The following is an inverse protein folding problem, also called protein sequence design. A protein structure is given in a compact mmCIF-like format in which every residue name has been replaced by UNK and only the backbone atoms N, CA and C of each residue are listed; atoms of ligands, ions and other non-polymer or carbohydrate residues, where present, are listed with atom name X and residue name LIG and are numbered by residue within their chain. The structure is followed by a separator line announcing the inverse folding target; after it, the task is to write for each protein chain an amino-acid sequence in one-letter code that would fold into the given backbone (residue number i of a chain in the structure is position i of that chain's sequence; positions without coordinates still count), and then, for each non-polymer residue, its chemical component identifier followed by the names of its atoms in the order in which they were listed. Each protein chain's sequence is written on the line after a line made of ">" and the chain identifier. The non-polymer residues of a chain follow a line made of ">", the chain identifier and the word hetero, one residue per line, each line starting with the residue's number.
data_IF_008689316627
#
_entry.id   IF_008689316627
#
_cell.length_a   1.000
_cell.length_b   1.000
_cell.length_c   1.000
_cell.angle_alpha   90.00
_cell.angle_beta   90.00
_cell.angle_gamma   90.00
#
_symmetry.space_group_name_H-M   'P 1'
#
loop_
_entity.id
_entity.type
_entity.pdbx_description
1 polymer ?
#
# COMPACT_ATOMS: atom_id res chain seq x y z
N UNK A 1 -13.14 22.52 16.21
CA UNK A 1 -13.73 21.88 14.58
C UNK A 1 -12.92 21.24 13.95
N UNK A 2 -13.60 19.89 13.23
CA UNK A 2 -13.14 19.48 12.15
C UNK A 2 -12.77 20.23 11.12
N UNK A 3 -11.87 19.77 10.47
CA UNK A 3 -11.52 20.12 8.91
C UNK A 3 -11.85 19.25 8.06
N UNK A 4 -12.95 19.65 7.24
CA UNK A 4 -12.81 18.72 5.73
C UNK A 4 -11.94 18.69 4.64
N UNK A 5 -10.29 19.21 5.58
CA UNK A 5 -9.30 18.93 4.34
C UNK A 5 -8.95 17.64 3.84
N UNK A 6 -8.83 17.36 4.89
CA UNK A 6 -7.96 15.85 4.98
C UNK A 6 -9.20 14.88 3.57
N UNK A 7 -10.62 14.52 4.25
CA UNK A 7 -11.25 14.36 3.37
C UNK A 7 -11.37 14.73 1.81
N UNK A 8 -11.25 16.04 1.80
CA UNK A 8 -11.43 16.38 0.31
C UNK A 8 -9.81 16.11 -0.35
N UNK A 9 -8.77 15.81 0.66
CA UNK A 9 -7.87 15.42 -0.17
C UNK A 9 -8.10 13.96 -0.51
N UNK A 10 -8.43 13.13 0.11
CA UNK A 10 -8.53 11.73 -0.07
C UNK A 10 -9.14 11.61 -1.41
N UNK A 11 -10.84 12.39 -1.46
CA UNK A 11 -11.40 12.38 -2.06
C UNK A 11 -10.38 12.66 -3.68
N UNK A 12 -9.63 13.78 -3.99
CA UNK A 12 -8.74 14.21 -4.85
C UNK A 12 -7.52 13.27 -5.47
N UNK A 13 -7.09 12.51 -4.39
CA UNK A 13 -6.44 11.54 -4.38
C UNK A 13 -6.72 9.85 -5.28
N UNK A 14 -8.10 9.95 -4.59
CA UNK A 14 -8.87 8.75 -5.27
C UNK A 14 -9.25 9.22 -6.70
N UNK A 15 -9.67 10.26 -7.14
CA UNK A 15 -9.48 10.75 -8.42
C UNK A 15 -8.53 10.54 -9.89
N UNK A 16 -7.26 10.57 -9.25
CA UNK A 16 -6.22 10.41 -10.16
C UNK A 16 -5.89 9.52 -11.27
N UNK A 17 -5.90 9.67 -12.26
CA UNK A 17 -6.33 8.56 -13.06
C UNK A 17 -5.04 7.13 -13.18
N UNK A 18 -3.99 7.64 -12.22
CA UNK A 18 -2.30 6.55 -12.34
C UNK A 18 -3.26 5.83 -11.26
N UNK A 19 -3.79 6.17 -10.05
CA UNK A 19 -4.46 5.42 -9.25
C UNK A 19 -5.85 4.38 -9.51
N UNK A 20 -6.89 5.35 -10.16
CA UNK A 20 -8.17 4.44 -10.27
C UNK A 20 -7.85 3.68 -11.86
N UNK A 21 -6.87 3.83 -12.64
CA UNK A 21 -6.69 3.12 -13.55
C UNK A 21 -6.09 1.58 -13.36
N UNK A 22 -5.74 1.58 -12.02
CA UNK A 22 -4.87 0.68 -11.76
C UNK A 22 -5.84 -0.73 -10.62
N UNK A 23 -6.99 0.07 -10.34
CA UNK A 23 -8.02 -0.71 -9.53
C UNK A 23 -9.29 -1.15 -9.94
N UNK A 24 -9.94 0.06 -10.79
CA UNK A 24 -11.21 -0.19 -11.14
C UNK A 24 -11.64 0.48 -12.44
N UNK A 25 -12.48 -0.10 -13.58
CA UNK A 25 -12.62 0.93 -14.64
C UNK A 25 -14.17 0.63 -14.41
N UNK A 26 -14.94 0.84 -13.55
CA UNK A 26 -16.51 1.08 -13.35
C UNK A 26 -16.11 2.96 -12.79
N UNK A 27 -17.60 3.54 -12.74
CA UNK A 27 -16.98 4.94 -12.89
C UNK A 27 -18.78 4.72 -11.83
N UNK A 28 -19.13 4.26 -10.88
CA UNK A 28 -20.11 4.39 -9.99
C UNK A 28 -20.11 4.75 -8.64
N UNK A 29 -21.52 5.10 -7.95
CA UNK A 29 -20.80 5.60 -6.31
C UNK A 29 -20.27 4.46 -5.14
N UNK A 30 -20.86 3.52 -5.39
CA UNK A 30 -19.94 1.98 -4.93
C UNK A 30 -18.63 2.15 -5.29
N UNK A 31 -18.16 2.37 -6.31
CA UNK A 31 -16.73 2.43 -6.37
C UNK A 31 -15.97 3.40 -6.27
N UNK A 32 -16.68 4.53 -6.21
CA UNK A 32 -15.74 6.05 -5.84
C UNK A 32 -16.12 5.41 -4.04
N UNK A 33 -16.65 5.21 -3.55
CA UNK A 33 -16.24 5.23 -1.60
C UNK A 33 -15.05 4.42 -2.16
N UNK A 34 -15.17 3.36 -2.63
CA UNK A 34 -14.68 1.78 -2.45
C UNK A 34 -12.71 2.83 -2.56
N UNK A 35 -12.92 3.12 -3.99
CA UNK A 35 -11.09 4.11 -4.58
C UNK A 35 -11.21 4.97 -2.81
N UNK A 36 -11.91 5.58 -2.46
CA UNK A 36 -11.68 6.54 -1.34
C UNK A 36 -11.25 5.61 -0.08
N UNK A 37 -11.68 4.37 0.10
CA UNK A 37 -11.05 3.95 1.33
C UNK A 37 -10.06 3.21 1.23
N UNK A 38 -9.56 2.88 -0.08
CA UNK A 38 -8.45 2.42 -0.36
C UNK A 38 -7.34 3.45 -0.45
N UNK A 39 -7.44 4.67 -0.50
CA UNK A 39 -6.51 5.68 -0.62
C UNK A 39 -6.46 5.90 1.13
N UNK A 40 -7.11 6.34 2.04
CA UNK A 40 -7.50 6.01 3.52
C UNK A 40 -6.64 4.87 3.85
N UNK A 41 -6.89 3.82 3.43
CA UNK A 41 -6.18 2.86 3.88
C UNK A 41 -4.56 2.81 3.83
N UNK A 42 -4.26 3.28 2.70
CA UNK A 42 -2.88 3.24 2.42
C UNK A 42 -2.15 4.38 3.57
N UNK A 43 -2.90 5.19 3.91
CA UNK A 43 -2.45 6.74 4.62
C UNK A 43 -2.30 5.84 5.81
N UNK A 44 -3.70 5.10 6.36
CA UNK A 44 -3.21 4.94 7.86
C UNK A 44 -2.14 3.51 8.01
N UNK A 45 -2.68 2.69 7.14
CA UNK A 45 -1.30 1.97 7.25
C UNK A 45 0.15 2.56 7.08
N UNK A 46 0.11 3.53 6.77
CA UNK A 46 1.68 3.90 6.34
C UNK A 46 1.98 4.64 7.73
N UNK A 47 1.05 5.57 7.79
CA UNK A 47 1.23 7.14 8.93
C UNK A 47 0.96 6.38 10.33
N UNK A 48 -0.18 5.61 10.47
CA UNK A 48 -0.71 5.20 11.53
C UNK A 48 0.16 3.68 12.33
N UNK A 49 0.50 2.90 11.38
CA UNK A 49 0.87 1.52 11.47
C UNK A 49 -0.22 0.47 11.39
N UNK A 50 0.34 -0.35 12.13
CA UNK A 50 -0.28 -1.91 12.16
C UNK A 50 -0.86 -2.48 13.66
N UNK A 51 -0.49 -1.50 14.47
CA UNK A 51 -1.11 -1.50 15.46
C UNK A 51 -2.39 -1.64 16.14
N UNK A 52 -3.66 -2.21 15.60
CA UNK A 52 -4.99 -2.17 15.45
C UNK A 52 -5.62 -3.60 15.93
N UNK A 53 -6.90 -3.56 16.16
CA UNK A 53 -7.45 -4.82 16.11
C UNK A 53 -8.34 -4.83 15.15
N UNK A 54 -9.32 -3.76 14.36
CA UNK A 54 -9.82 -3.87 13.24
C UNK A 54 -9.53 -2.80 12.36
N UNK A 55 -9.60 -2.73 11.33
CA UNK A 55 -8.59 -2.40 10.24
C UNK A 55 -9.92 -0.82 10.32
N UNK A 56 -11.29 -1.18 10.11
CA UNK A 56 -12.51 -0.01 9.79
C UNK A 56 -12.22 1.48 10.77
N UNK A 57 -12.05 0.63 11.53
CA UNK A 57 -12.10 1.33 13.48
C UNK A 57 -10.59 2.08 13.44
N UNK A 58 -9.31 1.60 12.56
CA UNK A 58 -8.01 2.33 12.88
C UNK A 58 -8.18 3.41 11.68
N UNK A 59 -8.83 3.18 10.64
CA UNK A 59 -9.19 4.27 9.59
C UNK A 59 -9.73 5.07 9.97
N UNK A 60 -10.96 5.21 10.64
CA UNK A 60 -11.89 6.20 11.39
C UNK A 60 -11.20 6.53 12.03
N UNK A 61 -10.76 6.20 13.22
CA UNK A 61 -9.06 6.80 14.18
C UNK A 61 -8.70 7.50 13.56
N UNK A 62 -7.55 7.36 12.56
CA UNK A 62 -6.84 8.31 11.25
C UNK A 62 -7.32 9.51 10.77
N UNK A 63 -8.25 9.18 10.46
CA UNK A 63 -9.57 9.93 10.11
C UNK A 63 -9.70 11.03 10.47
N UNK A 64 -10.45 11.14 11.59
CA UNK A 64 -11.08 11.50 12.75
C UNK A 64 -9.56 12.95 13.33
N UNK A 65 -8.48 11.90 13.45
CA UNK A 65 -7.07 12.55 14.41
C UNK A 65 -6.49 13.43 13.23
N UNK A 66 -6.56 13.32 12.14
CA UNK A 66 -6.01 13.96 11.13
C UNK A 66 -7.03 15.49 11.13
N UNK A 67 -8.28 15.31 10.63
CA UNK A 67 -9.20 16.11 10.79
C UNK A 67 -9.37 16.94 12.06
N UNK A 68 -9.35 16.98 13.24
CA UNK A 68 -8.78 17.21 14.20
C UNK A 68 -7.67 17.67 14.84
N UNK A 69 -6.33 17.74 13.92
CA UNK A 69 -5.33 18.30 13.99
C UNK A 69 -4.32 17.56 14.99
N UNK A 70 -4.79 16.40 16.03
CA UNK A 70 -4.32 15.65 16.59
C UNK A 70 -3.44 14.93 15.68
N UNK A 71 -3.05 14.24 14.74
CA UNK A 71 -2.66 14.04 13.72
C UNK A 71 -2.24 15.18 12.88
N UNK A 72 -0.45 15.39 12.73
CA UNK A 72 -0.35 15.58 11.51
C UNK A 72 -0.08 15.18 10.38
N UNK A 73 -0.43 16.04 9.73
CA UNK A 73 -0.44 15.61 7.88
C UNK A 73 0.17 16.55 7.17
N UNK A 74 1.36 16.43 6.61
CA UNK A 74 1.86 16.78 5.38
C UNK A 74 1.17 16.41 4.18
N UNK A 75 0.52 17.65 3.67
CA UNK A 75 -0.19 17.35 2.54
C UNK A 75 0.58 17.02 0.71
N UNK A 76 1.23 18.25 1.04
CA UNK A 76 2.68 18.11 0.15
C UNK A 76 3.50 17.39 -0.02
N UNK A 77 3.84 16.56 0.92
CA UNK A 77 4.78 15.32 0.79
C UNK A 77 4.24 14.05 0.86
N UNK A 78 2.85 14.13 1.41
CA UNK A 78 2.41 12.46 1.15
C UNK A 78 1.58 12.45 -0.04
N UNK A 79 1.45 13.64 -0.53
CA UNK A 79 0.99 13.80 -2.09
C UNK A 79 1.87 13.63 -3.23
N UNK A 80 3.02 14.09 -3.02
CA UNK A 80 4.26 13.67 -3.79
C UNK A 80 4.56 12.31 -3.52
N UNK A 81 4.83 11.35 -2.20
CA UNK A 81 4.90 10.44 -2.32
C UNK A 81 3.92 9.52 -3.19
N UNK A 82 2.85 9.62 -2.64
CA UNK A 82 1.48 8.47 -3.29
C UNK A 82 1.61 8.87 -4.92
N UNK A 83 2.15 10.02 -5.70
CA UNK A 83 1.72 9.60 -7.01
C UNK A 83 2.97 9.46 -7.62
N UNK A 84 4.82 9.66 -6.58
CA UNK A 84 5.68 8.43 -7.18
C UNK A 84 5.25 7.00 -6.60
N UNK A 85 4.86 6.37 -6.21
CA UNK A 85 4.45 5.31 -6.10
C UNK A 85 3.54 4.79 -7.07
N UNK A 86 2.25 5.84 -7.56
CA UNK A 86 1.33 5.61 -8.03
C UNK A 86 1.80 5.57 -9.69
N UNK A 87 2.92 6.42 -10.22
CA UNK A 87 3.34 6.40 -11.22
C UNK A 87 4.36 5.32 -11.59
N UNK A 88 4.95 4.49 -10.55
CA UNK A 88 5.65 3.24 -10.41
C UNK A 88 4.82 2.20 -10.88
N UNK A 89 3.61 2.10 -10.38
CA UNK A 89 2.31 1.08 -10.31
C UNK A 89 1.98 1.11 -11.55
N UNK A 90 2.32 2.59 -11.84
CA UNK A 90 0.99 2.62 -13.19
C UNK A 90 2.10 2.21 -14.65
N UNK A 91 3.39 2.52 -14.51
CA UNK A 91 4.26 2.26 -15.35
C UNK A 91 4.33 0.06 -15.40
N UNK A 92 4.01 0.09 -14.32
CA UNK A 92 4.20 -2.01 -14.25
C UNK A 92 2.40 -2.12 -14.65
N UNK A 93 1.64 -1.72 -14.86
CA UNK A 93 0.38 -2.02 -14.96
C UNK A 93 -0.25 -2.74 -14.03
N UNK A 94 -1.88 -2.72 -14.02
CA UNK A 94 -3.03 -3.29 -13.10
C UNK A 94 -2.85 -4.52 -12.22
N UNK A 95 -1.93 -4.82 -13.42
CA UNK A 95 -1.69 -6.45 -12.99
C UNK A 95 -0.86 -6.74 -11.35
N UNK A 96 -0.13 -5.63 -10.94
CA UNK A 96 0.66 -5.41 -9.93
C UNK A 96 -0.64 -5.85 -8.47
N UNK A 97 -1.65 -5.40 -8.76
CA UNK A 97 -2.33 -5.63 -7.68
C UNK A 97 -2.88 -6.83 -8.19
N UNK A 98 -3.00 -7.45 -8.72
CA UNK A 98 -3.62 -8.74 -9.15
C UNK A 98 -3.36 -10.05 -8.54
N UNK A 99 -4.27 -11.19 -7.83
CA UNK A 99 -4.21 -12.61 -7.25
C UNK A 99 -4.94 -13.24 -7.56
N UNK A 100 -4.40 -14.28 -8.31
CA UNK A 100 -4.96 -15.43 -9.21
C UNK A 100 -6.00 -15.12 -9.82
N UNK A 101 -7.43 -15.20 -9.88
CA UNK A 101 -8.28 -14.69 -11.10
C UNK A 101 -9.11 -13.21 -10.57
N UNK A 102 -8.23 -12.90 -9.70
CA UNK A 102 -8.59 -11.67 -9.16
C UNK A 102 -8.43 -10.78 -10.05
N UNK A 103 -9.27 -10.06 -10.24
CA UNK A 103 -8.51 -8.13 -11.18
C UNK A 103 -7.91 -7.41 -10.54
N UNK A 104 -8.12 -7.47 -8.92
CA UNK A 104 -7.92 -6.40 -7.82
C UNK A 104 -7.61 -7.07 -6.50
N UNK A 105 -6.58 -7.16 -5.43
CA UNK A 105 -6.99 -7.86 -4.40
C UNK A 105 -6.42 -6.98 -3.46
N UNK A 106 -6.77 -6.58 -2.42
CA UNK A 106 -6.20 -5.76 -1.12
C UNK A 106 -5.13 -6.64 -0.41
N UNK A 107 -5.34 -8.01 -0.97
CA UNK A 107 -4.10 -9.05 -0.04
C UNK A 107 -2.27 -8.69 -1.18
N UNK A 108 -2.35 -8.07 -2.19
CA UNK A 108 -1.90 -7.27 -2.77
C UNK A 108 -1.44 -5.93 -3.04
N UNK A 109 -2.42 -4.98 -2.89
CA UNK A 109 -2.70 -3.60 -2.56
C UNK A 109 -1.79 -3.27 -1.64
N UNK A 110 -2.28 -3.78 0.11
CA UNK A 110 -1.58 -3.33 1.17
C UNK A 110 -0.19 -3.75 0.95
N UNK A 111 0.54 -4.72 0.98
CA UNK A 111 2.04 -5.06 0.91
C UNK A 111 2.76 -4.22 -0.18
N UNK A 112 2.54 -3.91 -1.04
CA UNK A 112 2.47 -3.71 -2.81
C UNK A 112 2.54 -1.78 -2.44
N UNK A 113 1.84 -1.30 -1.96
CA UNK A 113 1.92 0.03 -1.69
C UNK A 113 2.59 0.06 -0.20
N UNK A 114 2.55 -0.64 0.67
CA UNK A 114 3.56 0.09 2.17
C UNK A 114 4.88 0.02 1.41
N UNK A 115 5.68 -1.31 0.77
CA UNK A 115 6.26 -1.50 0.65
C UNK A 115 7.26 -0.58 -0.37
N UNK A 116 6.26 -0.19 -1.82
CA UNK A 116 6.94 0.63 -2.51
C UNK A 116 7.21 2.07 -1.67
N UNK A 117 6.02 2.12 -0.56
CA UNK A 117 6.48 3.97 -0.48
C UNK A 117 7.62 4.03 0.84
N UNK A 118 7.60 2.45 1.47
CA UNK A 118 9.34 2.37 2.29
C UNK A 118 10.37 2.51 1.43
N UNK A 119 10.24 2.18 0.20
CA UNK A 119 11.86 1.68 -0.29
C UNK A 119 11.21 2.34 -1.91
N UNK A 120 11.08 3.31 -1.92
CA UNK A 120 10.61 4.27 -3.51
C UNK A 120 12.27 4.49 -4.08
N UNK A 121 13.16 4.67 -3.08
CA UNK A 121 14.76 5.19 -4.07
C UNK A 121 15.29 3.73 -4.43
N UNK A 122 14.82 2.72 -3.65
CA UNK A 122 15.58 1.53 -4.40
C UNK A 122 14.89 1.05 -5.48
N UNK A 123 13.54 0.57 -5.58
CA UNK A 123 13.11 0.49 -6.26
C UNK A 123 12.90 1.38 -7.91
N UNK A 124 12.95 2.49 -7.64
CA UNK A 124 13.39 3.91 -8.52
C UNK A 124 14.43 3.37 -9.33
N UNK A 125 15.52 2.62 -8.97
CA UNK A 125 16.97 1.87 -9.35
C UNK A 125 16.64 0.84 -10.40
N UNK A 126 15.99 0.49 -9.81
CA UNK A 126 15.41 -1.15 -10.25
C UNK A 126 14.86 -1.20 -12.20
N UNK A 127 15.09 -2.10 -13.00
CA UNK A 127 14.53 -1.91 -13.88
C UNK A 127 13.19 -2.25 -13.88
N UNK A 128 11.72 -2.57 -14.69
CA UNK A 128 10.41 -2.84 -14.57
C UNK A 128 10.61 -4.33 -14.85
N UNK A 129 11.52 -4.93 -15.19
CA UNK A 129 11.72 -6.80 -15.77
C UNK A 129 12.26 -6.86 -14.01
N UNK A 130 13.35 -6.23 -13.09
CA UNK A 130 13.84 -6.14 -12.08
C UNK A 130 12.97 -6.49 -10.84
N UNK A 131 11.90 -5.54 -11.28
CA UNK A 131 10.21 -5.25 -10.29
C UNK A 131 9.39 -6.03 -10.49
N UNK A 132 9.15 -7.02 -11.41
CA UNK A 132 8.34 -7.87 -11.83
C UNK A 132 8.63 -9.56 -11.78
N UNK A 133 10.06 -9.42 -11.70
CA UNK A 133 10.54 -10.58 -10.67
C UNK A 133 10.28 -10.41 -9.46
N UNK A 134 10.37 -9.46 -8.80
CA UNK A 134 10.40 -9.64 -7.73
C UNK A 134 9.04 -9.65 -7.21
N UNK A 135 8.10 -9.06 -7.89
CA UNK A 135 6.44 -9.60 -7.46
C UNK A 135 5.94 -10.86 -7.68
N UNK A 136 6.61 -11.62 -8.71
CA UNK A 136 6.48 -12.54 -9.09
C UNK A 136 6.77 -13.57 -7.94
N UNK A 137 8.12 -13.34 -7.72
CA UNK A 137 8.55 -14.30 -6.53
C UNK A 137 8.18 -14.16 -5.37
N UNK A 138 7.07 -12.81 -4.92
CA UNK A 138 6.64 -12.80 -3.39
C UNK A 138 5.42 -13.60 -3.87
N UNK A 139 4.77 -13.09 -5.06
CA UNK A 139 3.23 -14.24 -5.46
C UNK A 139 3.48 -15.24 -5.14
N UNK A 140 4.56 -16.00 -5.62
CA UNK A 140 4.53 -17.56 -5.58
C UNK A 140 5.84 -18.10 -3.75
N UNK A 141 5.86 -17.19 -2.87
CA UNK A 141 6.66 -17.25 -1.98
C UNK A 141 5.11 -18.13 -0.78
N UNK A 142 5.74 -19.28 -0.50
CA UNK A 142 4.52 -19.99 0.42
C UNK A 142 4.20 -19.59 1.55
N UNK A 143 5.23 -18.52 2.11
CA UNK A 143 4.68 -17.94 3.24
C UNK A 143 3.28 -16.61 3.19
N UNK A 144 3.90 -16.21 1.99
CA UNK A 144 3.02 -15.19 1.30
C UNK A 144 1.46 -15.47 0.81
N UNK A 145 1.34 -16.87 0.06
CA UNK A 145 0.33 -17.52 -0.03
C UNK A 145 -0.56 -17.53 0.86
N UNK A 146 0.37 -18.40 1.92
CA UNK A 146 -0.67 -18.61 3.52
C UNK A 146 -1.49 -17.37 3.55
N UNK A 147 -0.66 -16.35 3.94
CA UNK A 147 -1.19 -14.76 4.45
C UNK A 147 -2.62 -14.69 3.25
N UNK A 148 -2.90 -14.93 2.13
CA UNK A 148 -3.76 -14.85 1.10
C UNK A 148 -5.09 -15.61 1.29
N UNK A 149 -4.94 -16.58 1.77
CA UNK A 149 -6.23 -17.58 2.38
C UNK A 149 -7.40 -16.93 2.94
N UNK A 150 -7.97 -17.97 3.71
CA UNK A 150 -9.18 -17.51 4.75
C UNK A 150 -8.96 -16.48 5.36
N UNK A 151 -9.50 -15.36 6.04
CA UNK A 151 -9.12 -14.20 7.01
C UNK A 151 -8.33 -13.59 5.93
N UNK A 152 -7.81 -13.61 5.18
CA UNK A 152 -6.59 -12.41 4.35
C UNK A 152 -6.59 -10.83 4.87
N UNK A 153 -7.81 -10.98 5.49
CA UNK A 153 -8.10 -9.30 5.52
C UNK A 153 -7.61 -9.12 7.70
N UNK A 154 -7.52 -9.91 8.11
CA UNK A 154 -7.28 -9.96 9.26
C UNK A 154 -5.84 -9.40 9.84
N UNK A 155 -5.26 -8.89 10.89
CA UNK A 155 -4.58 -7.67 11.24
C UNK A 155 -2.98 -8.74 11.37
N UNK A 156 -3.52 -9.51 11.58
CA UNK A 156 -1.35 -10.74 11.78
C UNK A 156 -1.40 -10.91 10.30
N UNK A 157 -2.28 -10.98 9.71
CA UNK A 157 -2.47 -11.55 8.46
C UNK A 157 -1.71 -10.68 6.65
N UNK A 158 -2.16 -9.35 7.67
CA UNK A 158 -2.27 -7.98 6.41
C UNK A 158 -0.59 -7.44 6.89
N UNK A 159 -0.05 -7.64 8.58
CA UNK A 159 0.92 -7.34 8.81
C UNK A 159 2.16 -8.32 8.41
N UNK A 160 1.91 -9.53 8.76
CA UNK A 160 2.91 -10.77 7.81
C UNK A 160 2.97 -10.02 5.75
N UNK A 161 1.98 -9.94 5.49
CA UNK A 161 2.13 -9.31 3.65
C UNK A 161 3.16 -8.58 3.79
N UNK A 162 2.83 -7.56 4.34
CA UNK A 162 3.87 -6.37 4.46
C UNK A 162 5.40 -6.40 5.15
N UNK A 163 5.46 -7.74 5.80
CA UNK A 163 6.85 -7.90 5.98
C UNK A 163 7.34 -8.34 5.15
N UNK A 164 6.62 -9.03 4.40
CA UNK A 164 7.34 -10.31 3.31
C UNK A 164 7.24 -9.50 2.01
N UNK A 165 6.45 -8.27 1.82
CA UNK A 165 7.15 -7.62 0.97
C UNK A 165 7.96 -6.52 0.71
N UNK A 166 8.47 -5.66 2.32
CA UNK A 166 9.38 -5.26 2.53
C UNK A 166 10.64 -6.00 1.94
N UNK A 167 10.88 -7.12 2.90
CA UNK A 167 11.84 -8.30 2.36
C UNK A 167 12.03 -8.26 1.13
N UNK A 168 11.24 -8.55 -0.25
CA UNK A 168 11.42 -8.39 -1.38
C UNK A 168 11.92 -7.13 -1.85
N UNK A 169 11.51 -6.12 -1.30
CA UNK A 169 11.88 -4.82 -2.07
C UNK A 169 12.62 -3.67 -1.55
N UNK A 170 13.48 -4.10 -0.42
CA UNK A 170 14.27 -3.44 0.55
C UNK A 170 15.87 -3.85 -0.01
N UNK A 171 16.22 -2.71 -0.27
CA UNK A 171 18.02 -2.74 -0.72
C UNK A 171 18.53 -3.62 0.72
N UNK A 172 18.08 -3.50 1.79
CA UNK A 172 19.02 -4.51 2.69
C UNK A 172 18.12 -5.58 3.13
N UNK A 173 18.87 -6.65 2.44
CA UNK A 173 18.10 -7.52 3.41
C UNK A 173 19.14 -8.28 4.56
N UNK A 174 17.97 -9.32 5.61
CA UNK A 174 18.57 -9.56 6.67
C UNK A 174 20.22 -10.42 6.19
N UNK A 175 20.07 -11.06 5.46
CA UNK A 175 21.50 -12.18 4.92
C UNK A 175 22.25 -10.57 4.77
N UNK A 176 22.60 -9.84 4.61
CA UNK A 176 23.62 -8.61 3.78
C UNK A 176 23.59 -7.91 5.29
N UNK A 177 22.66 -7.70 6.33
CA UNK A 177 22.98 -6.89 7.36
C UNK A 177 24.00 -8.16 8.50
N UNK A 178 23.52 -9.42 8.67
CA UNK A 178 24.56 -10.69 8.86
C UNK A 178 26.20 -10.44 8.45
N UNK A 179 26.01 -10.26 6.91
CA UNK A 179 27.81 -10.41 6.65
C UNK A 179 28.39 -8.87 6.99
N UNK A 180 27.76 -7.83 7.01
CA UNK A 180 28.06 -6.84 7.68
C UNK A 180 28.83 -6.85 9.05
N UNK A 181 27.71 -7.43 10.07
CA UNK A 181 27.95 -7.84 11.52
C UNK A 181 29.57 -8.35 11.96
N UNK A 182 29.36 -9.48 10.46
CA UNK A 182 30.62 -10.63 10.64
C UNK A 182 31.95 -9.72 10.95
N UNK A 183 32.43 -10.50 12.10
CA UNK A 183 33.77 -10.10 12.23
C UNK A 183 35.14 -10.66 11.17
#
# INVERSE_FOLDING_TARGET
>A
GYSNRFNAFIVELSKKKEFEDNISKKDDSKERMYLEELVLRYFTLKNLGTKYQHIQKHMDAYMLGVSKGDIKFNYEEEEKMFMRVMKKINDLGSDVFRLETLPFSTSMYDPIMIAFSNNIDYIDKLSKEEIWAKINEMRNDDDFRKQTKTSSSSRSRVVKKIEIANHYFSEFKEKDVEVIQSP
#
